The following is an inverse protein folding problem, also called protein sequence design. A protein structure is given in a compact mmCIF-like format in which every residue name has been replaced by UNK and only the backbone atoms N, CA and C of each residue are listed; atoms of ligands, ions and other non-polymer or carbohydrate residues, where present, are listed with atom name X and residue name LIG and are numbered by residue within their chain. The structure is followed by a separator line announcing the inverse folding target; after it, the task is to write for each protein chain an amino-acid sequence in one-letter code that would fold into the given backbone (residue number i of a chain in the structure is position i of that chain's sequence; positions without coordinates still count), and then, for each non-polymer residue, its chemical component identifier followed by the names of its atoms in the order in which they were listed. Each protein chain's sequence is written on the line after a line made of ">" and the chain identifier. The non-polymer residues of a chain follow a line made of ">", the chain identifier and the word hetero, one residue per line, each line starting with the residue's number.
data_IF_137149392566
#
_entry.id   IF_137149392566
#
_cell.length_a   1.000
_cell.length_b   1.000
_cell.length_c   1.000
_cell.angle_alpha   90.00
_cell.angle_beta   90.00
_cell.angle_gamma   90.00
#
_symmetry.space_group_name_H-M   'P 1'
#
loop_
_entity.id
_entity.type
_entity.pdbx_description
1 polymer ?
#
# COMPACT_ATOMS: atom_id res chain seq x y z
N UNK A 1 -0.10 2.50 16.86
CA UNK A 1 0.63 2.81 15.90
C UNK A 1 -0.74 2.44 15.12
N UNK A 2 -0.92 3.65 13.99
CA UNK A 2 -1.98 3.41 12.73
C UNK A 2 -1.22 3.66 11.89
N UNK A 3 -2.06 3.22 10.83
CA UNK A 3 -1.59 2.73 9.22
C UNK A 3 -2.21 3.23 8.38
N UNK A 4 -2.34 4.35 7.26
CA UNK A 4 -3.39 4.33 6.23
C UNK A 4 -3.29 3.12 5.09
N UNK A 5 -3.86 2.34 4.98
CA UNK A 5 -3.88 1.58 3.95
C UNK A 5 -5.01 1.34 2.24
N UNK A 6 -4.04 2.09 1.13
CA UNK A 6 -4.89 2.63 -0.09
C UNK A 6 -4.80 1.27 -0.97
N UNK A 7 -6.19 0.80 -1.32
CA UNK A 7 -6.35 -0.60 -2.20
C UNK A 7 -6.53 0.27 -3.56
N UNK A 8 -5.98 0.00 -4.81
CA UNK A 8 -6.06 0.28 -6.01
C UNK A 8 -6.37 -0.81 -7.10
N UNK A 9 -6.70 -0.25 -8.22
CA UNK A 9 -7.23 -1.17 -8.78
C UNK A 9 -5.62 -2.11 -9.82
N UNK A 10 -5.00 -2.20 -9.10
CA UNK A 10 -3.98 -3.21 -10.07
C UNK A 10 -3.82 -4.89 -9.40
N UNK A 11 -3.46 -5.41 -10.79
CA UNK A 11 -3.42 -7.32 -10.56
C UNK A 11 -2.19 -6.90 -8.95
N UNK A 12 -2.61 -8.22 -8.63
CA UNK A 12 -1.53 -8.37 -6.81
C UNK A 12 -2.15 -7.71 -6.07
N UNK A 13 -3.79 -7.12 -5.87
CA UNK A 13 -4.51 -7.69 -4.58
C UNK A 13 -3.77 -8.26 -3.22
N UNK A 14 -3.35 -9.42 -3.39
CA UNK A 14 -3.62 -10.29 -2.70
C UNK A 14 -1.85 -9.51 -1.69
N UNK A 15 -1.29 -8.58 -2.32
CA UNK A 15 -0.10 -8.14 -1.43
C UNK A 15 -1.07 -6.93 -0.59
N UNK A 16 -2.22 -6.47 -0.52
CA UNK A 16 -2.90 -5.83 0.44
C UNK A 16 -3.20 -6.24 1.23
N UNK A 17 -4.45 -7.44 0.58
CA UNK A 17 -4.80 -8.45 1.93
C UNK A 17 -3.66 -8.78 2.71
N UNK A 18 -2.77 -9.23 2.21
CA UNK A 18 -1.64 -9.86 3.16
C UNK A 18 -0.98 -9.01 3.77
N UNK A 19 -0.85 -7.50 3.77
CA UNK A 19 -0.55 -6.01 4.67
C UNK A 19 -1.46 -6.51 5.86
N UNK A 20 -2.87 -6.07 5.39
CA UNK A 20 -3.81 -6.12 6.43
C UNK A 20 -3.77 -6.82 7.42
N UNK A 21 -3.80 -8.63 7.03
CA UNK A 21 -3.15 -9.09 7.92
C UNK A 21 -2.45 -9.60 9.14
N UNK A 22 -1.28 -8.56 8.04
CA UNK A 22 0.11 -9.07 8.75
C UNK A 22 0.02 -7.31 10.42
N UNK A 23 -0.60 -6.51 9.68
CA UNK A 23 -1.15 -5.45 10.33
C UNK A 23 -1.99 -6.00 11.47
N UNK A 24 -2.98 -6.55 11.12
CA UNK A 24 -4.08 -7.06 12.04
C UNK A 24 -2.94 -8.40 12.94
N UNK A 25 -2.17 -8.81 12.45
CA UNK A 25 -1.29 -10.12 13.84
C UNK A 25 -0.30 -9.04 14.51
N UNK A 26 -0.06 -8.00 13.75
CA UNK A 26 1.08 -7.10 14.80
C UNK A 26 0.62 -6.27 15.70
N UNK A 27 -0.85 -6.15 16.14
CA UNK A 27 -1.67 -5.21 16.29
C UNK A 27 -1.63 -3.76 16.35
N UNK A 28 -1.09 -3.22 14.73
CA UNK A 28 -1.31 -2.29 14.28
C UNK A 28 -2.58 -1.68 13.85
N UNK A 29 -2.78 -0.62 14.21
CA UNK A 29 -4.15 0.04 13.97
C UNK A 29 -4.08 0.25 11.96
N UNK A 30 -5.04 -0.46 11.51
CA UNK A 30 -5.49 -0.07 10.20
C UNK A 30 -6.63 1.01 9.48
N UNK A 31 -6.73 1.49 8.71
CA UNK A 31 -7.11 2.68 8.21
C UNK A 31 -7.30 2.39 6.59
N UNK A 32 -8.67 1.55 5.99
CA UNK A 32 -8.41 1.03 4.70
C UNK A 32 -9.01 1.95 4.12
N UNK A 33 -8.90 2.21 2.58
CA UNK A 33 -9.53 2.93 1.44
C UNK A 33 -9.72 2.00 0.59
N UNK A 34 -10.71 1.92 0.10
CA UNK A 34 -10.23 0.71 -1.53
C UNK A 34 -10.95 1.32 -2.59
N UNK A 35 -10.78 1.42 -3.43
CA UNK A 35 -11.48 1.75 -4.67
C UNK A 35 -12.25 0.54 -5.61
N UNK A 36 -13.12 0.98 -6.43
CA UNK A 36 -14.10 0.22 -6.49
C UNK A 36 -13.31 -0.49 -8.08
N UNK A 37 -13.18 -0.45 -8.34
CA UNK A 37 -11.76 -1.64 -8.88
C UNK A 37 -10.97 -2.09 -7.82
N UNK A 38 -10.54 -1.79 -6.90
CA UNK A 38 -9.95 -2.83 -6.16
C UNK A 38 -10.61 -3.93 -5.77
N UNK A 39 -12.26 -3.22 -4.76
CA UNK A 39 -12.91 -4.08 -4.62
C UNK A 39 -13.47 -5.25 -6.07
N UNK A 40 -12.91 -5.11 -7.10
CA UNK A 40 -13.12 -5.95 -8.40
C UNK A 40 -11.91 -7.08 -8.50
N UNK A 41 -11.12 -6.55 -8.10
CA UNK A 41 -9.83 -7.26 -8.16
C UNK A 41 -9.72 -8.30 -6.89
N UNK A 42 -10.60 -7.69 -5.86
CA UNK A 42 -10.51 -9.28 -5.04
C UNK A 42 -11.36 -10.25 -5.29
N UNK A 43 -12.57 -10.08 -5.73
CA UNK A 43 -13.33 -11.14 -6.49
C UNK A 43 -12.85 -11.96 -7.43
N UNK A 44 -12.74 -10.84 -8.37
CA UNK A 44 -11.30 -11.57 -9.77
C UNK A 44 -9.85 -12.57 -9.71
N UNK A 45 -9.67 -11.86 -8.42
CA UNK A 45 -7.67 -12.45 -8.12
C UNK A 45 -7.94 -13.82 -6.88
N UNK A 46 -8.64 -13.90 -6.22
CA UNK A 46 -8.75 -14.37 -5.20
C UNK A 46 -10.18 -15.00 -4.21
N UNK A 47 -10.31 -15.67 -4.10
CA UNK A 47 -11.17 -16.57 -3.15
C UNK A 47 -12.22 -15.61 -2.01
N UNK A 48 -11.72 -14.42 -1.82
CA UNK A 48 -12.25 -13.50 -0.65
C UNK A 48 -13.10 -12.97 -0.89
N UNK A 49 -14.12 -12.75 0.09
CA UNK A 49 -15.20 -11.68 -0.58
C UNK A 49 -15.18 -9.95 0.00
N UNK A 50 -15.11 -9.20 -0.63
CA UNK A 50 -14.87 -7.85 -0.41
C UNK A 50 -15.29 -7.51 1.41
N UNK A 51 -16.39 -7.83 1.85
CA UNK A 51 -16.50 -7.93 3.13
C UNK A 51 -15.36 -8.90 4.09
N UNK A 52 -14.65 -9.73 3.87
CA UNK A 52 -13.59 -10.49 4.75
C UNK A 52 -12.15 -9.27 4.87
N UNK A 53 -12.11 -8.85 3.55
CA UNK A 53 -10.99 -7.92 3.34
C UNK A 53 -11.17 -6.84 4.34
N UNK A 54 -12.07 -6.40 4.23
CA UNK A 54 -12.78 -5.00 4.87
C UNK A 54 -12.69 -5.51 6.28
N UNK A 55 -12.61 -6.58 6.80
CA UNK A 55 -12.91 -7.23 8.11
C UNK A 55 -11.12 -7.29 8.82
N UNK A 56 -10.72 -7.39 7.83
CA UNK A 56 -9.20 -7.40 8.39
C UNK A 56 -8.52 -5.92 9.02
N UNK A 57 -9.26 -4.98 8.10
CA UNK A 57 -8.73 -3.19 8.94
C UNK A 57 -9.75 -3.33 10.04
N UNK A 58 -9.10 -2.31 11.10
CA UNK A 58 -9.67 -1.74 12.43
C UNK A 58 -10.69 -1.03 11.85
N UNK A 59 -10.72 -0.06 10.45
CA UNK A 59 -11.70 1.21 10.41
C UNK A 59 -11.58 0.93 8.49
N UNK A 60 -12.85 0.88 7.69
CA UNK A 60 -12.89 1.13 6.78
C UNK A 60 -13.75 2.75 6.41
N UNK A 61 -12.97 3.26 5.06
CA UNK A 61 -13.73 4.25 4.52
C UNK A 61 -14.24 4.33 3.44
N UNK A 62 -15.19 5.11 3.04
CA UNK A 62 -15.95 5.22 1.83
C UNK A 62 -14.88 5.90 0.69
N UNK A 63 -14.36 5.87 -0.35
CA UNK A 63 -13.59 6.24 -1.34
C UNK A 63 -13.81 7.61 -2.05
N UNK A 64 -15.31 7.75 -1.23
CA UNK A 64 -15.68 9.11 -2.05
C UNK A 64 -16.69 9.79 -0.76
N UNK A 65 -16.40 9.47 0.15
CA UNK A 65 -16.31 10.30 1.70
C UNK A 65 -15.12 11.20 2.29
N UNK A 66 -15.19 12.28 1.15
CA UNK A 66 -14.52 13.55 1.83
C UNK A 66 -14.66 14.39 3.02
N UNK A 67 -15.49 13.41 3.99
CA UNK A 67 -15.72 14.04 5.36
C UNK A 67 -15.17 13.23 6.72
N UNK A 68 -14.82 12.00 5.97
CA UNK A 68 -13.67 11.30 6.52
C UNK A 68 -12.43 12.20 7.05
N UNK A 69 -12.29 11.80 8.51
CA UNK A 69 -10.77 12.38 8.99
C UNK A 69 -9.55 12.05 8.24
N UNK A 70 -9.41 11.00 7.37
CA UNK A 70 -8.81 11.12 6.20
C UNK A 70 -8.06 11.93 5.59
N UNK A 71 -8.81 12.56 4.91
CA UNK A 71 -9.04 13.64 3.94
C UNK A 71 -8.44 15.30 4.56
N UNK A 72 -8.12 15.32 6.16
CA UNK A 72 -7.35 16.27 6.74
C UNK A 72 -5.90 16.03 7.43
N UNK A 73 -4.76 16.70 6.90
CA UNK A 73 -3.75 16.62 7.56
C UNK A 73 -3.50 16.62 8.72
N UNK A 74 -4.60 17.36 9.61
CA UNK A 74 -4.42 17.03 11.26
C UNK A 74 -4.64 15.94 11.93
N UNK A 75 -5.13 14.79 10.70
CA UNK A 75 -5.73 12.71 11.24
C UNK A 75 -4.28 12.56 11.43
N UNK A 76 -3.74 12.10 12.75
CA UNK A 76 -2.42 11.42 13.32
C UNK A 76 -2.40 10.47 12.59
N UNK A 77 -1.67 9.70 12.43
CA UNK A 77 -1.14 8.61 11.65
C UNK A 77 0.66 8.06 11.26
N UNK A 78 1.00 7.27 11.10
CA UNK A 78 2.07 7.00 11.20
C UNK A 78 2.78 6.96 9.17
N UNK A 79 1.30 6.75 8.56
CA UNK A 79 2.08 6.86 6.93
C UNK A 79 0.94 6.44 6.46
N UNK A 80 0.91 6.15 5.13
CA UNK A 80 0.19 5.82 4.13
C UNK A 80 1.03 4.69 3.10
N UNK A 81 0.22 3.73 3.22
CA UNK A 81 1.19 2.91 1.88
C UNK A 81 -0.44 2.48 1.13
N UNK A 82 -0.31 2.53 -0.21
CA UNK A 82 -1.37 2.40 -1.54
C UNK A 82 -0.41 0.60 -1.73
N UNK A 83 -1.11 -0.47 -1.64
CA UNK A 83 -0.67 -1.53 -1.98
C UNK A 83 -1.97 -2.44 -2.39
N UNK A 84 -1.99 -3.13 -4.03
CA UNK A 84 -0.93 -2.44 -5.24
C UNK A 84 -1.40 -1.06 -5.42
N UNK A 85 -0.92 -0.42 -6.19
CA UNK A 85 -0.90 0.90 -6.36
C UNK A 85 -1.03 0.72 -8.08
N UNK A 86 -2.23 1.14 -8.32
CA UNK A 86 -2.05 1.35 -9.94
C UNK A 86 -1.40 2.79 -10.86
N UNK A 87 -0.89 2.23 -12.28
CA UNK A 87 -0.22 3.93 -12.34
C UNK A 87 -1.37 4.91 -12.64
N UNK A 88 -3.04 4.69 -12.56
CA UNK A 88 -3.82 5.91 -12.46
C UNK A 88 -3.84 6.66 -11.13
N UNK A 89 -3.65 5.90 -10.28
CA UNK A 89 -3.21 6.58 -8.76
C UNK A 89 -1.99 6.75 -8.59
N UNK A 90 -0.82 6.45 -9.48
CA UNK A 90 0.39 7.19 -9.66
C UNK A 90 0.30 8.63 -10.20
N UNK A 91 -0.20 8.13 -11.27
CA UNK A 91 -0.23 9.90 -11.89
C UNK A 91 -1.37 10.67 -11.03
N UNK A 92 -2.55 10.13 -11.07
CA UNK A 92 -3.18 11.07 -9.76
C UNK A 92 -2.46 11.37 -8.61
N UNK A 93 -1.49 11.05 -8.39
CA UNK A 93 -0.92 11.76 -6.75
C UNK A 93 -0.06 12.80 -7.24
N UNK A 94 1.06 11.97 -8.66
CA UNK A 94 2.03 12.96 -9.27
C UNK A 94 1.64 14.19 -9.41
N UNK A 95 0.02 14.39 -9.84
CA UNK A 95 -0.41 15.46 -10.57
C UNK A 95 -0.99 16.25 -9.65
N UNK A 96 -0.88 15.94 -8.01
CA UNK A 96 -2.11 16.31 -7.02
C UNK A 96 -3.02 16.28 -7.73
N UNK A 97 -4.33 15.58 -8.25
CA UNK A 97 -5.21 15.51 -8.92
C UNK A 97 -5.79 14.57 -7.55
N UNK A 98 -6.69 15.27 -6.78
CA UNK A 98 -7.36 14.56 -5.52
C UNK A 98 -8.74 14.02 -5.68
N UNK A 99 -9.90 13.49 -6.57
CA UNK A 99 -11.20 13.24 -7.08
C UNK A 99 -11.40 12.11 -6.30
N UNK A 100 -10.95 11.42 -5.47
CA UNK A 100 -11.85 10.65 -4.48
C UNK A 100 -10.42 10.69 -2.99
N UNK A 101 -10.93 10.06 -2.13
CA UNK A 101 -10.44 10.02 -0.76
C UNK A 101 -9.01 9.21 -0.80
N UNK A 102 -8.41 8.16 -1.39
CA UNK A 102 -7.24 7.76 -1.49
C UNK A 102 -6.22 8.54 -1.94
N UNK A 103 -6.40 9.28 -3.10
CA UNK A 103 -5.53 10.52 -3.65
C UNK A 103 -5.49 11.62 -2.53
N UNK A 104 -6.74 11.66 -2.06
CA UNK A 104 -6.64 12.73 -1.07
C UNK A 104 -5.87 12.51 0.14
N UNK A 105 -5.73 11.34 0.98
CA UNK A 105 -5.28 10.86 1.89
C UNK A 105 -3.48 10.29 1.80
N UNK A 106 -3.09 10.30 0.34
CA UNK A 106 -1.69 10.40 -0.36
C UNK A 106 -1.06 12.11 -0.14
N UNK A 107 -2.10 12.78 -1.08
CA UNK A 107 -1.90 14.62 -0.96
C UNK A 107 -0.96 15.00 0.55
N UNK A 108 -2.14 14.69 1.72
CA UNK A 108 -2.38 14.71 2.74
C UNK A 108 -0.74 14.25 3.53
N UNK A 109 -0.67 13.44 3.14
CA UNK A 109 0.31 12.33 3.86
C UNK A 109 1.72 12.91 3.32
N UNK A 110 1.96 13.40 2.03
CA UNK A 110 3.36 14.55 1.13
C UNK A 110 3.02 15.12 1.72
N UNK A 111 2.20 16.12 2.24
CA UNK A 111 2.11 17.48 2.59
C UNK A 111 2.33 17.81 3.92
N UNK A 112 2.32 16.57 4.45
CA UNK A 112 2.63 16.80 6.49
C UNK A 112 3.63 15.60 6.44
N UNK A 113 5.12 15.47 5.31
CA UNK A 113 6.01 14.85 4.86
C UNK A 113 5.99 13.69 5.88
N UNK A 114 5.06 12.54 5.88
CA UNK A 114 4.61 11.62 6.17
C UNK A 114 5.22 10.62 5.41
N UNK A 115 5.69 9.21 5.78
CA UNK A 115 5.75 8.10 5.17
C UNK A 115 4.58 7.56 4.17
N UNK A 116 4.79 7.79 2.52
CA UNK A 116 3.97 7.69 1.77
C UNK A 116 5.18 6.52 1.26
N UNK A 117 4.06 5.51 1.03
CA UNK A 117 4.79 3.85 0.34
C UNK A 117 4.11 3.81 -0.78
N UNK A 118 4.07 3.94 -1.99
CA UNK A 118 3.25 3.27 -3.26
C UNK A 118 4.43 1.89 -3.98
N UNK A 119 3.32 0.85 -3.92
CA UNK A 119 3.53 -0.23 -4.39
C UNK A 119 3.16 -0.67 -6.02
N UNK A 120 3.80 -0.13 -6.86
CA UNK A 120 3.13 -0.32 -8.19
C UNK A 120 3.28 -1.61 -8.42
N UNK A 121 2.36 -1.97 -9.34
CA UNK A 121 2.33 -3.10 -10.47
C UNK A 121 1.91 -3.14 -11.42
N UNK A 122 2.51 -3.10 -12.44
CA UNK A 122 2.61 -2.88 -13.85
C UNK A 122 4.27 -3.45 -14.73
N UNK A 123 3.86 -3.92 -16.03
CA UNK A 123 4.33 -4.69 -16.67
C UNK A 123 3.80 -4.27 -18.19
N UNK A 124 4.47 -4.06 -19.53
CA UNK A 124 6.04 -2.92 -19.36
C UNK A 124 5.50 -1.87 -18.84
N UNK A 125 6.28 -0.96 -18.37
CA UNK A 125 6.56 0.12 -18.19
C UNK A 125 6.83 1.06 -19.42
N UNK A 126 5.91 2.50 -19.25
CA UNK A 126 6.47 3.37 -20.47
C UNK A 126 6.99 5.23 -19.78
N UNK A 127 7.62 5.63 -20.37
CA UNK A 127 8.30 6.86 -19.89
C UNK A 127 7.10 7.83 -18.78
N UNK A 128 5.87 7.71 -19.54
CA UNK A 128 4.94 8.78 -18.78
C UNK A 128 4.89 7.65 -17.41
N UNK A 129 4.59 6.60 -17.10
CA UNK A 129 4.97 6.13 -15.55
C UNK A 129 6.31 6.44 -14.83
N UNK A 130 7.23 6.24 -15.48
CA UNK A 130 8.62 6.18 -15.12
C UNK A 130 9.05 7.54 -14.48
N UNK A 131 8.62 9.17 -15.36
CA UNK A 131 8.60 10.14 -14.99
C UNK A 131 7.66 10.81 -13.92
N UNK A 132 6.46 10.05 -13.83
CA UNK A 132 5.43 10.50 -12.76
C UNK A 132 5.82 9.28 -11.58
N UNK A 133 7.01 8.27 -11.49
CA UNK A 133 7.44 7.31 -10.30
C UNK A 133 8.55 8.05 -9.71
N UNK A 134 9.52 9.14 -10.45
CA UNK A 134 10.48 9.59 -10.51
C UNK A 134 9.99 11.16 -9.58
N UNK A 135 8.93 11.71 -10.20
CA UNK A 135 8.22 13.00 -9.61
C UNK A 135 7.98 12.69 -8.01
N UNK A 136 7.07 11.86 -7.95
CA UNK A 136 6.81 11.33 -6.53
C UNK A 136 7.81 11.02 -5.72
N UNK A 137 9.12 10.10 -6.49
CA UNK A 137 10.04 9.81 -5.55
C UNK A 137 10.75 11.03 -5.18
N UNK A 138 11.01 12.27 -6.02
CA UNK A 138 11.30 13.51 -5.78
C UNK A 138 10.59 14.06 -4.45
N UNK A 139 9.39 14.32 -4.62
CA UNK A 139 8.45 14.66 -3.34
C UNK A 139 8.49 14.00 -2.13
N UNK A 140 8.93 13.04 -2.01
CA UNK A 140 9.52 11.98 -0.77
C UNK A 140 8.40 11.05 -0.77
N UNK A 141 7.74 10.36 -1.85
CA UNK A 141 7.26 9.07 -1.61
C UNK A 141 8.10 7.65 -1.90
N UNK A 142 7.90 7.23 -1.26
CA UNK A 142 9.18 5.43 -1.16
C UNK A 142 8.29 5.02 -2.60
N UNK A 143 8.70 4.57 -3.60
CA UNK A 143 8.42 3.64 -4.81
C UNK A 143 8.97 2.22 -4.71
N UNK A 144 8.29 0.93 -4.04
CA UNK A 144 8.42 0.09 -3.66
C UNK A 144 7.79 -1.11 -5.00
N UNK A 145 7.99 -1.11 -5.71
CA UNK A 145 7.23 -1.78 -6.96
C UNK A 145 7.41 -3.15 -6.67
N UNK A 146 6.32 -3.90 -6.56
CA UNK A 146 5.82 -5.11 -6.46
C UNK A 146 6.80 -6.41 -7.22
N UNK A 147 7.88 -6.45 -6.95
CA UNK A 147 9.48 -7.24 -7.66
C UNK A 147 9.82 -7.85 -6.70
N UNK A 148 9.39 -8.99 -6.63
CA UNK A 148 9.87 -9.81 -5.10
C UNK A 148 11.41 -10.46 -5.54
N UNK A 149 12.08 -10.69 -4.72
CA UNK A 149 13.42 -11.28 -4.71
C UNK A 149 13.68 -12.84 -4.70
N UNK A 150 14.39 -13.42 -4.87
CA UNK A 150 14.69 -14.83 -5.04
C UNK A 150 15.58 -15.60 -3.90
N UNK A 151 16.43 -14.20 -3.75
CA UNK A 151 17.70 -14.53 -2.99
C UNK A 151 17.23 -15.54 -1.29
N UNK A 152 16.11 -15.41 -0.75
CA UNK A 152 15.67 -16.11 0.39
C UNK A 152 15.06 -17.61 0.13
N UNK A 153 15.18 -18.14 -1.33
CA UNK A 153 14.59 -19.02 -1.80
C UNK A 153 13.07 -19.20 -1.95
N UNK A 154 12.44 -18.81 -2.55
CA UNK A 154 11.03 -18.83 -1.97
C UNK A 154 10.67 -20.22 -2.75
N UNK A 155 9.66 -20.67 -1.65
CA UNK A 155 8.95 -22.30 -2.24
C UNK A 155 7.87 -22.18 -2.31
N UNK A 156 7.14 -21.24 -2.23
CA UNK A 156 6.01 -20.66 -2.75
C UNK A 156 5.57 -19.59 -2.77
N UNK A 157 4.25 -19.20 -3.57
CA UNK A 157 3.97 -17.52 -3.96
C UNK A 157 3.71 -16.84 -2.68
N UNK A 158 3.61 -17.31 -1.24
CA UNK A 158 3.31 -16.49 -0.26
C UNK A 158 4.59 -16.47 0.15
N UNK A 159 5.78 -16.91 -0.04
CA UNK A 159 6.75 -16.20 0.38
C UNK A 159 7.25 -14.92 -0.54
N UNK A 160 6.64 -14.83 -2.02
CA UNK A 160 6.77 -13.89 -2.34
C UNK A 160 6.09 -12.62 -2.06
N UNK A 161 4.99 -12.95 -1.71
CA UNK A 161 3.69 -11.64 -1.40
C UNK A 161 4.60 -11.54 0.27
N UNK A 162 4.81 -12.21 0.84
CA UNK A 162 5.75 -11.65 2.57
C UNK A 162 6.88 -11.44 2.46
N UNK A 163 7.64 -11.11 1.45
CA UNK A 163 8.58 -10.15 0.70
C UNK A 163 8.13 -9.05 0.40
N UNK A 164 7.49 -8.83 -0.02
CA UNK A 164 6.72 -7.70 -0.83
C UNK A 164 6.25 -6.87 0.75
N UNK A 165 5.22 -7.62 1.49
CA UNK A 165 4.71 -6.91 2.23
C UNK A 165 5.62 -7.01 3.62
N UNK A 166 7.04 -8.03 3.71
CA UNK A 166 8.14 -7.05 4.74
C UNK A 166 9.26 -6.15 4.66
N UNK A 167 8.41 -5.79 3.26
CA UNK A 167 9.67 -4.74 2.64
C UNK A 167 8.92 -3.61 3.14
N UNK A 168 7.54 -3.62 2.96
CA UNK A 168 6.51 -2.55 3.34
C UNK A 168 6.98 -2.09 4.73
N UNK A 169 6.54 -3.09 5.57
CA UNK A 169 6.54 -2.84 7.43
C UNK A 169 8.10 -2.67 7.60
N UNK A 170 9.29 -2.81 7.08
CA UNK A 170 10.84 -2.44 7.38
C UNK A 170 10.59 -0.85 7.08
N UNK A 171 10.00 -0.14 6.26
CA UNK A 171 10.26 1.35 5.86
C UNK A 171 9.55 2.03 7.24
N UNK A 172 8.38 1.44 7.62
CA UNK A 172 7.33 1.60 8.66
C UNK A 172 8.28 1.66 10.28
N UNK A 173 9.44 0.87 10.77
CA UNK A 173 10.12 0.27 11.69
C UNK A 173 9.37 -0.59 11.93
N UNK A 174 8.68 -1.32 11.53
CA UNK A 174 7.59 -2.28 12.22
C UNK A 174 8.28 -3.29 12.45
N UNK A 175 8.43 -4.38 13.60
CA UNK A 175 8.93 -5.54 13.83
C UNK A 175 8.31 -6.68 13.19
N UNK A 176 9.13 -7.52 12.26
CA UNK A 176 7.81 -8.77 11.96
C UNK A 176 9.01 -9.73 11.09
N UNK A 177 8.71 -11.13 11.55
CA UNK A 177 9.02 -12.23 10.88
C UNK A 177 8.64 -13.10 9.39
N UNK A 178 8.05 -12.19 8.68
CA UNK A 178 7.55 -12.82 7.45
C UNK A 178 8.47 -13.35 5.91
N UNK A 179 9.75 -12.33 6.31
CA UNK A 179 10.90 -13.41 5.18
C UNK A 179 12.10 -13.24 6.06
N UNK A 180 13.09 -13.94 5.82
CA UNK A 180 14.75 -13.52 6.22
C UNK A 180 15.18 -12.53 5.47
N UNK A 181 15.67 -11.72 6.76
CA UNK A 181 16.28 -10.60 5.87
C UNK A 181 17.87 -10.86 5.94
N UNK A 182 18.92 -10.99 5.01
CA UNK A 182 20.33 -10.72 4.92
C UNK A 182 20.47 -9.35 5.43
N UNK A 183 21.83 -9.46 6.23
CA UNK A 183 22.61 -8.79 7.23
C UNK A 183 21.97 -8.01 8.20
N UNK A 184 21.06 -8.68 8.90
CA UNK A 184 20.94 -8.59 10.43
C UNK A 184 21.91 -9.35 11.16
N UNK A 185 23.02 -9.17 11.35
CA UNK A 185 23.69 -9.92 12.03
C UNK A 185 22.41 -10.78 13.68
N UNK A 186 22.98 -11.31 13.84
CA UNK A 186 22.41 -12.53 15.00
C UNK A 186 23.11 -11.64 16.30
N UNK A 187 22.55 -10.65 17.03
CA UNK A 187 23.17 -9.92 17.81
C UNK A 187 22.62 -10.18 19.27
#
# INVERSE_FOLDING_TARGET
>A
MRMIVGLSGASGIVYGIRLLAALRELDVESDLIMTDLAAKMVEIETDYRVSDVCALATRVHDCFDFTSPLASGGFRNTGMVVIPCSMKTIAGIACGFADNLLLRAADCTLKERRHLVLVPRETPLNTIHLQNMLALAGAGATILPAAPGFYHRPAEITDLVDHIVGKVLDIFDIEHHLYHQIGRAHV
#
